data_IF_905112014458
#
_entry.id   IF_905112014458
#
_cell.length_a   1.000
_cell.length_b   1.000
_cell.length_c   1.000
_cell.angle_alpha   90.00
_cell.angle_beta   90.00
_cell.angle_gamma   90.00
#
_symmetry.space_group_name_H-M   'P 1'
#
loop_
_entity.id
_entity.type
_entity.pdbx_description
1 polymer ?
#
# COMPACT_ATOMS: atom_id res chain seq x y z
N UNK A 1 3.72 8.97 21.68
CA UNK A 1 3.42 7.58 21.46
C UNK A 1 2.30 6.78 21.12
N UNK A 2 1.41 7.42 22.21
CA UNK A 2 -0.33 7.07 21.93
C UNK A 2 -0.75 7.37 20.87
N UNK A 3 -0.63 8.56 20.26
CA UNK A 3 -1.00 9.62 19.18
C UNK A 3 -0.57 8.50 17.63
N UNK A 4 0.72 7.92 17.64
CA UNK A 4 1.56 7.31 17.10
C UNK A 4 0.40 6.21 16.56
N UNK A 5 0.56 5.55 17.65
CA UNK A 5 0.04 4.03 18.10
C UNK A 5 -2.16 4.31 17.25
N UNK A 6 -2.77 5.09 17.64
CA UNK A 6 -4.06 5.48 16.96
C UNK A 6 -3.88 5.66 15.77
N UNK A 7 -2.65 6.71 15.28
CA UNK A 7 -2.72 6.86 13.87
C UNK A 7 -2.40 5.49 13.07
N UNK A 8 -1.62 4.17 13.42
CA UNK A 8 -1.26 3.56 12.31
C UNK A 8 -2.67 2.63 12.67
N UNK A 9 -3.45 2.43 13.52
CA UNK A 9 -4.63 2.04 13.91
C UNK A 9 -5.38 2.27 12.98
N UNK A 10 -5.93 3.87 12.19
CA UNK A 10 -6.57 4.49 11.81
C UNK A 10 -5.96 3.72 9.95
N UNK A 11 -5.19 4.22 9.85
CA UNK A 11 -4.03 3.62 8.70
C UNK A 11 -4.53 2.01 8.41
N UNK A 12 -4.53 1.49 8.90
CA UNK A 12 -4.61 -0.06 8.98
C UNK A 12 -6.39 -0.26 8.90
N UNK A 13 -7.31 0.28 9.28
CA UNK A 13 -8.94 0.21 9.11
C UNK A 13 -9.27 0.78 8.23
N UNK A 14 -7.80 1.23 7.00
CA UNK A 14 -8.55 1.83 5.89
C UNK A 14 -9.85 0.77 5.14
N UNK A 15 -10.63 1.50 4.31
CA UNK A 15 -11.90 0.92 3.38
C UNK A 15 -11.05 0.59 2.36
N UNK A 16 -10.48 1.58 1.59
CA UNK A 16 -9.81 1.89 0.35
C UNK A 16 -8.54 0.99 0.20
N UNK A 17 -8.60 -0.20 -0.53
CA UNK A 17 -7.69 -1.25 -0.08
C UNK A 17 -7.34 -1.65 -1.60
N UNK A 18 -7.74 -0.74 -2.77
CA UNK A 18 -7.72 -1.15 -4.45
C UNK A 18 -6.06 -0.72 -4.71
N UNK A 19 -4.89 -0.05 -4.00
CA UNK A 19 -3.79 -0.33 -4.53
C UNK A 19 -2.82 -0.88 -3.77
N UNK A 20 -1.96 -0.55 -2.66
CA UNK A 20 -1.14 -1.26 -2.63
C UNK A 20 -1.36 -2.53 -1.56
N UNK A 21 -2.92 -2.49 -0.99
CA UNK A 21 -3.03 -4.00 -0.17
C UNK A 21 -3.91 -4.79 -1.41
N UNK A 22 -3.96 -4.74 -2.76
CA UNK A 22 -5.19 -5.07 -2.97
C UNK A 22 -4.55 -6.36 -3.48
N UNK A 23 -3.51 -6.30 -4.11
CA UNK A 23 -2.92 -7.85 -4.66
C UNK A 23 -2.06 -8.71 -3.29
N UNK A 24 -2.34 -8.39 -2.14
CA UNK A 24 -2.18 -8.91 -0.82
C UNK A 24 -2.85 -10.22 -0.08
N UNK A 25 -1.62 -10.96 0.79
CA UNK A 25 -2.81 -11.96 0.90
C UNK A 25 -3.80 -11.24 2.23
N UNK A 26 -5.10 -11.69 2.60
CA UNK A 26 -5.44 -11.02 3.28
C UNK A 26 -4.73 -10.53 5.00
N UNK A 27 -4.39 -11.71 5.50
CA UNK A 27 -3.52 -11.84 6.75
C UNK A 27 -2.47 -11.22 6.53
N UNK A 28 -2.56 -10.28 5.63
CA UNK A 28 -0.68 -8.80 5.81
C UNK A 28 -1.85 -8.24 5.64
N UNK A 29 -1.17 -7.44 7.22
CA UNK A 29 -1.51 -6.03 7.41
C UNK A 29 -0.86 -5.21 6.77
N UNK A 30 -1.48 -4.10 6.06
CA UNK A 30 -1.11 -2.79 5.27
C UNK A 30 -1.67 -1.65 6.09
N UNK A 31 -0.59 -0.98 6.76
CA UNK A 31 -1.47 0.97 7.42
C UNK A 31 -0.94 1.77 6.23
N UNK A 32 -2.34 2.34 5.44
CA UNK A 32 -1.68 3.00 4.34
C UNK A 32 -2.81 4.22 3.72
N UNK A 33 -2.08 5.30 3.20
CA UNK A 33 -3.31 6.36 3.04
C UNK A 33 -2.87 6.54 1.78
N UNK A 34 -4.18 6.55 0.93
CA UNK A 34 -4.35 6.46 -0.59
C UNK A 34 -4.52 8.38 -0.74
N UNK A 35 -4.32 9.23 -2.29
CA UNK A 35 -4.16 10.42 -2.58
C UNK A 35 -4.60 10.51 -3.57
N UNK A 36 -6.00 11.11 -4.06
CA UNK A 36 -6.02 10.53 -5.69
C UNK A 36 -7.20 12.06 -5.70
N UNK A 37 -6.37 12.78 -6.65
CA UNK A 37 -6.74 14.03 -7.57
C UNK A 37 -7.17 13.67 -9.10
N UNK A 38 -7.61 14.29 -9.83
CA UNK A 38 -8.09 14.22 -10.90
C UNK A 38 -6.31 13.32 -11.80
N UNK A 39 -6.23 12.68 -12.43
CA UNK A 39 -5.12 12.04 -13.19
C UNK A 39 -4.00 11.69 -12.88
N UNK A 40 -4.16 11.74 -10.67
CA UNK A 40 -3.25 11.59 -10.23
C UNK A 40 -3.94 10.38 -9.19
N UNK A 41 -2.63 9.33 -9.17
CA UNK A 41 -3.18 7.96 -7.71
C UNK A 41 -1.75 8.20 -7.36
N UNK A 42 -1.78 7.96 -5.79
CA UNK A 42 -0.81 8.06 -4.70
C UNK A 42 -0.81 7.09 -3.85
N UNK A 43 0.19 6.22 -3.16
CA UNK A 43 -0.54 5.30 -2.29
C UNK A 43 1.05 5.22 -1.43
N UNK A 44 1.19 5.52 -0.17
CA UNK A 44 2.47 5.61 0.86
C UNK A 44 1.49 4.53 1.76
N UNK A 45 2.60 3.67 2.56
CA UNK A 45 2.06 2.61 3.45
C UNK A 45 2.95 1.94 3.83
N UNK A 46 2.73 1.31 4.94
CA UNK A 46 3.92 -0.02 5.97
C UNK A 46 3.09 -0.96 5.41
N UNK A 47 3.54 -2.73 5.14
CA UNK A 47 3.48 -3.38 4.98
C UNK A 47 4.24 -4.09 6.31
N UNK A 48 3.44 -4.92 7.10
CA UNK A 48 3.70 -5.67 8.62
C UNK A 48 3.94 -6.81 7.80
N UNK A 49 5.37 -7.51 7.75
CA UNK A 49 5.63 -8.52 7.38
C UNK A 49 6.16 -9.08 8.95
N UNK A 50 6.08 -10.64 9.19
CA UNK A 50 6.99 -11.35 10.43
C UNK A 50 8.55 -10.94 10.85
N UNK A 51 8.96 -10.00 10.13
CA UNK A 51 10.60 -10.75 10.07
C UNK A 51 10.90 -8.63 9.95
N UNK A 52 10.76 -7.91 8.81
CA UNK A 52 10.72 -6.55 8.43
C UNK A 52 9.46 -5.68 7.82
N UNK A 53 9.41 -4.73 8.43
CA UNK A 53 8.11 -3.84 7.99
C UNK A 53 8.77 -3.25 6.57
N UNK A 54 8.16 -3.44 5.72
CA UNK A 54 8.15 -2.26 4.51
C UNK A 54 7.26 -1.29 3.82
N UNK A 55 8.21 -0.16 3.91
CA UNK A 55 7.73 1.35 3.97
C UNK A 55 7.58 1.77 2.25
N UNK A 56 6.48 1.45 1.80
CA UNK A 56 6.51 2.12 0.17
C UNK A 56 5.52 3.56 -0.45
N UNK A 57 6.55 4.14 -1.14
CA UNK A 57 5.28 4.61 -1.42
C UNK A 57 5.31 5.37 -3.12
N UNK A 58 4.02 4.81 -3.62
CA UNK A 58 3.80 5.72 -4.81
C UNK A 58 3.25 6.76 -5.12
N UNK A 59 3.82 7.32 -5.77
CA UNK A 59 3.32 8.95 -6.61
C UNK A 59 3.48 9.00 -8.05
N UNK A 60 2.57 9.57 -8.91
CA UNK A 60 1.79 8.73 -9.87
C UNK A 60 1.31 10.42 -10.59
N UNK A 61 1.01 11.11 -11.55
CA UNK A 61 0.46 12.38 -12.09
C UNK A 61 0.45 11.87 -13.85
N UNK A 62 -0.76 12.76 -13.95
CA UNK A 62 -0.46 12.81 -15.61
C UNK A 62 -1.44 11.38 -16.37
N UNK A 63 -2.03 10.58 -15.27
CA UNK A 63 -2.52 9.16 -15.74
C UNK A 63 -3.50 9.68 -17.05
N UNK A 64 -3.84 8.85 -17.91
CA UNK A 64 -4.27 8.37 -19.02
C UNK A 64 -5.50 7.14 -18.50
N UNK A 65 -5.29 6.42 -17.58
CA UNK A 65 -5.62 5.36 -17.07
C UNK A 65 -5.68 5.10 -15.94
N UNK A 66 -6.26 5.69 -14.74
CA UNK A 66 -6.38 5.86 -13.96
C UNK A 66 -6.65 4.17 -13.12
N UNK A 67 -7.43 3.56 -13.34
CA UNK A 67 -7.61 1.93 -13.17
C UNK A 67 -6.43 1.08 -13.00
N UNK A 68 -5.73 1.21 -14.39
CA UNK A 68 -4.44 1.07 -15.02
C UNK A 68 -3.57 1.02 -13.88
N UNK A 69 -3.23 2.59 -13.11
CA UNK A 69 -2.53 2.76 -12.18
C UNK A 69 -2.51 2.21 -10.86
N UNK A 70 -3.90 2.35 -10.70
CA UNK A 70 -3.99 1.72 -9.47
C UNK A 70 -3.56 -0.59 -10.01
N UNK A 71 -4.04 -1.03 -10.65
CA UNK A 71 -3.50 -2.15 -10.81
C UNK A 71 -2.14 -2.52 -10.51
N UNK A 72 -1.34 -1.41 -11.35
CA UNK A 72 0.11 -1.89 -11.80
C UNK A 72 0.72 -1.64 -10.30
N UNK A 73 0.44 -0.35 -8.83
CA UNK A 73 0.64 -0.30 -7.84
C UNK A 73 0.49 -1.38 -6.99
N UNK A 74 -0.59 -2.40 -7.10
CA UNK A 74 -0.85 -3.51 -6.66
C UNK A 74 -0.29 -4.68 -6.52
N UNK A 75 -0.07 -4.73 -7.98
CA UNK A 75 1.24 -5.49 -8.44
C UNK A 75 2.83 -5.68 -8.10
N UNK A 76 3.14 -4.11 -8.19
CA UNK A 76 4.40 -4.07 -7.62
C UNK A 76 4.09 -4.15 -6.28
N UNK A 77 3.32 -3.51 -5.58
CA UNK A 77 3.07 -4.00 -4.17
C UNK A 77 3.17 -5.33 -3.71
N UNK A 78 2.43 -6.37 -4.41
CA UNK A 78 2.62 -7.77 -4.73
C UNK A 78 4.03 -8.42 -4.51
N UNK A 79 4.77 -8.28 -5.92
CA UNK A 79 5.78 -8.11 -6.19
C UNK A 79 7.06 -7.69 -5.39
N UNK A 80 7.29 -7.02 -4.74
CA UNK A 80 8.39 -6.17 -3.34
C UNK A 80 8.07 -7.24 -2.25
N UNK A 81 6.20 -7.48 -2.16
CA UNK A 81 6.08 -8.05 -0.44
C UNK A 81 6.68 -9.51 -0.83
N UNK A 82 6.26 -10.34 -1.95
CA UNK A 82 6.79 -11.79 -2.45
C UNK A 82 8.59 -11.57 -2.35
N UNK A 83 8.68 -10.93 -2.84
CA UNK A 83 10.77 -10.63 -3.15
C UNK A 83 11.11 -11.18 -1.58
N UNK A 84 10.65 -9.99 -0.96
CA UNK A 84 11.10 -10.04 0.98
C UNK A 84 10.85 -11.34 1.61
N UNK A 85 9.12 -12.27 1.26
CA UNK A 85 9.30 -13.08 1.79
C UNK A 85 10.40 -14.62 1.10
N UNK A 86 10.00 -14.32 0.10
CA UNK A 86 10.96 -15.32 -0.29
C UNK A 86 12.36 -15.29 -0.05
N UNK A 87 13.32 -13.89 0.13
CA UNK A 87 14.59 -14.46 0.97
C UNK A 87 14.52 -15.24 2.59
N UNK A 88 13.33 -15.21 3.07
CA UNK A 88 13.31 -15.87 4.42
C UNK A 88 12.91 -17.40 4.15
#
# INVERSE_FOLDING_TARGET
YAHATDMYNLLKAQTRRNKIPAQLPDNVKVANKTGELDNVENDAGIIYDSENDLAIVFLSQNLSDVSAAQNTIAALSKEIYEYYNCEQ
#
